data_IF_224904103523
#
_entry.id   IF_224904103523
#
_cell.length_a   1.000
_cell.length_b   1.000
_cell.length_c   1.000
_cell.angle_alpha   90.00
_cell.angle_beta   90.00
_cell.angle_gamma   90.00
#
_symmetry.space_group_name_H-M   'P 1'
#
loop_
_entity.id
_entity.type
_entity.pdbx_description
1 polymer ?
#
# COMPACT_ATOMS: atom_id res chain seq x y z
N UNK A 1 11.95 10.64 -3.75
CA UNK A 1 11.31 11.64 -2.71
C UNK A 1 9.98 12.33 -3.73
N UNK A 2 9.17 13.01 -3.63
CA UNK A 2 8.03 13.92 -3.99
C UNK A 2 8.97 14.64 -5.07
N UNK A 3 8.44 15.05 -6.14
CA UNK A 3 9.08 16.35 -7.28
C UNK A 3 8.82 17.61 -6.21
N UNK A 4 7.89 17.94 -5.15
CA UNK A 4 8.32 18.78 -4.11
C UNK A 4 9.10 19.03 -3.57
N UNK A 5 10.19 17.77 -2.74
CA UNK A 5 11.12 17.63 -1.42
C UNK A 5 9.88 16.92 -0.55
N UNK A 6 10.84 16.74 0.55
CA UNK A 6 10.01 16.68 2.00
C UNK A 6 8.67 16.92 1.72
N UNK A 7 7.39 16.38 2.07
CA UNK A 7 5.99 16.90 2.38
C UNK A 7 6.49 16.75 3.96
N UNK A 8 6.12 17.53 4.58
CA UNK A 8 5.95 16.95 6.03
C UNK A 8 4.62 17.22 6.63
N UNK A 9 4.18 16.10 7.65
CA UNK A 9 2.61 15.60 8.18
C UNK A 9 2.71 16.02 9.47
N UNK A 10 2.04 16.67 10.23
CA UNK A 10 2.01 17.03 11.71
C UNK A 10 1.08 16.06 12.51
N UNK A 11 0.78 15.07 11.94
CA UNK A 11 0.14 13.78 12.57
C UNK A 11 0.63 13.15 13.69
N UNK A 12 0.16 13.15 14.93
CA UNK A 12 0.82 12.34 15.89
C UNK A 12 0.19 11.00 16.77
N UNK A 13 -0.86 11.06 16.25
CA UNK A 13 -1.47 9.82 17.12
C UNK A 13 -1.80 8.63 15.32
N UNK A 14 -1.27 7.46 16.11
CA UNK A 14 -1.68 6.23 15.72
C UNK A 14 -3.38 5.98 15.39
N UNK A 15 -3.75 5.54 14.72
CA UNK A 15 -4.93 4.71 14.40
C UNK A 15 -5.25 2.98 14.60
N UNK A 16 -6.19 2.61 15.31
CA UNK A 16 -6.80 1.43 15.88
C UNK A 16 -6.18 0.34 14.86
N UNK A 17 -5.28 -0.56 15.02
CA UNK A 17 -5.73 -1.93 14.20
C UNK A 17 -6.87 -2.18 13.80
N UNK A 18 -7.12 -2.77 12.60
CA UNK A 18 -8.24 -3.49 12.12
C UNK A 18 -8.18 -4.58 11.77
N UNK A 19 -9.25 -5.82 11.75
CA UNK A 19 -9.26 -7.14 11.36
C UNK A 19 -10.30 -7.27 9.67
N UNK A 20 -9.54 -8.28 8.79
CA UNK A 20 -9.91 -8.29 7.70
C UNK A 20 -10.07 -9.85 7.68
N UNK A 21 -10.71 -10.07 7.05
CA UNK A 21 -10.70 -11.91 6.02
C UNK A 21 -9.70 -12.48 5.72
N UNK A 22 -9.32 -13.20 5.94
CA UNK A 22 -8.28 -14.34 4.89
C UNK A 22 -8.77 -14.22 3.60
N UNK A 23 -8.32 -14.00 2.75
CA UNK A 23 -8.31 -13.98 1.55
C UNK A 23 -8.39 -15.73 0.91
N UNK A 24 -7.28 -16.24 1.46
CA UNK A 24 -6.96 -17.71 1.41
C UNK A 24 -8.20 -18.62 1.46
N UNK A 25 -8.48 -19.64 1.10
CA UNK A 25 -9.38 -21.02 1.22
C UNK A 25 -8.48 -20.89 3.01
N UNK A 26 -9.96 -21.32 3.89
CA UNK A 26 -9.42 -22.39 5.10
C UNK A 26 -8.67 -23.62 5.35
N UNK A 27 -7.52 -23.74 5.31
CA UNK A 27 -7.05 -25.29 6.16
C UNK A 27 -6.68 -24.89 7.29
N UNK A 28 -6.46 -26.00 7.67
CA UNK A 28 -5.43 -25.87 9.50
C UNK A 28 -4.36 -25.36 9.38
N UNK A 29 -3.37 -24.65 8.24
CA UNK A 29 -2.02 -24.07 8.29
C UNK A 29 -2.44 -22.55 7.70
N UNK A 30 -3.38 -22.41 7.28
CA UNK A 30 -4.25 -21.27 6.75
C UNK A 30 -4.42 -20.12 7.95
N UNK A 31 -3.86 -18.28 7.60
CA UNK A 31 -4.25 -17.85 7.86
C UNK A 31 -5.95 -17.56 8.08
N UNK A 32 -6.26 -17.22 9.21
CA UNK A 32 -7.70 -17.15 9.27
C UNK A 32 -8.20 -15.69 9.19
N UNK A 33 -6.81 -14.73 9.55
CA UNK A 33 -7.25 -13.23 9.45
C UNK A 33 -6.18 -12.36 9.12
N UNK A 34 -6.02 -10.75 8.70
CA UNK A 34 -5.01 -9.95 8.60
C UNK A 34 -5.42 -8.95 9.48
N UNK A 35 -4.50 -8.88 10.38
CA UNK A 35 -4.94 -7.31 11.25
C UNK A 35 -4.27 -6.35 10.30
N UNK A 36 -4.22 -5.16 10.16
CA UNK A 36 -3.67 -4.32 9.34
C UNK A 36 -3.41 -3.47 10.71
N UNK A 37 -2.05 -2.72 10.83
CA UNK A 37 -1.69 -1.92 11.97
C UNK A 37 -0.85 -0.76 11.30
N UNK A 38 -1.67 0.58 11.59
CA UNK A 38 -0.76 1.90 12.07
C UNK A 38 0.30 1.87 12.63
N UNK A 39 1.75 1.95 12.33
CA UNK A 39 3.01 2.09 12.70
C UNK A 39 3.53 3.31 12.22
N UNK A 40 4.71 3.74 12.80
CA UNK A 40 5.90 4.82 12.37
C UNK A 40 6.64 3.95 12.47
N UNK A 41 8.03 5.10 12.17
CA UNK A 41 9.22 4.50 12.01
C UNK A 41 9.78 3.58 13.32
N UNK A 42 9.41 4.42 14.82
CA UNK A 42 10.12 3.71 15.77
C UNK A 42 9.03 2.84 16.55
N UNK A 43 8.05 2.52 16.32
CA UNK A 43 7.18 1.32 16.62
C UNK A 43 8.04 -0.11 15.81
N UNK A 44 8.14 0.45 14.39
CA UNK A 44 8.78 -0.68 13.69
C UNK A 44 10.49 -1.20 14.03
N UNK A 45 11.21 -0.09 14.57
CA UNK A 45 12.36 -0.25 14.71
C UNK A 45 12.38 -1.33 16.54
N UNK A 46 11.66 -0.70 16.75
CA UNK A 46 11.52 -0.99 18.67
C UNK A 46 10.80 -2.97 18.41
N UNK A 47 10.36 -3.37 17.30
CA UNK A 47 10.33 -4.70 16.80
C UNK A 47 11.35 -5.69 16.05
N UNK A 48 12.27 -6.32 16.95
CA UNK A 48 13.17 -6.84 16.54
C UNK A 48 13.49 -7.57 15.35
N UNK A 49 13.77 -6.53 14.03
CA UNK A 49 13.98 -7.32 12.79
C UNK A 49 13.04 -6.85 11.82
N UNK A 50 11.92 -6.46 11.69
CA UNK A 50 11.11 -5.98 11.28
C UNK A 50 11.31 -5.42 10.39
N UNK A 51 11.72 -4.18 11.06
CA UNK A 51 12.78 -2.88 10.02
C UNK A 51 13.10 -3.24 8.49
N UNK A 52 14.16 -4.34 9.26
CA UNK A 52 15.36 -5.09 8.06
C UNK A 52 14.27 -5.94 7.05
N UNK A 53 13.68 -6.50 7.68
CA UNK A 53 12.45 -7.17 6.60
C UNK A 53 12.03 -5.99 5.96
N UNK A 54 11.25 -5.46 6.37
CA UNK A 54 10.51 -4.34 5.09
C UNK A 54 10.97 -3.72 4.15
N UNK A 55 12.52 -3.90 4.75
CA UNK A 55 13.52 -2.66 3.44
C UNK A 55 13.75 -3.76 2.40
N UNK A 56 14.55 -4.96 3.18
CA UNK A 56 14.99 -6.39 2.48
C UNK A 56 13.88 -6.39 1.02
N UNK A 57 12.43 -6.22 1.46
CA UNK A 57 11.32 -6.76 0.75
C UNK A 57 11.13 -5.62 -0.29
N UNK A 58 11.18 -4.26 0.03
CA UNK A 58 11.04 -3.61 -0.94
C UNK A 58 12.20 -3.33 -1.41
N UNK A 59 13.32 -3.20 -1.23
CA UNK A 59 14.50 -3.48 -2.18
C UNK A 59 14.55 -4.08 -2.81
N UNK A 60 13.99 -5.87 -2.65
CA UNK A 60 13.67 -6.74 -3.97
C UNK A 60 12.88 -6.19 -4.54
N UNK A 61 11.51 -5.43 -4.49
CA UNK A 61 11.00 -5.23 -5.19
C UNK A 61 10.82 -3.96 -6.71
N UNK A 62 12.07 -3.16 -5.86
CA UNK A 62 12.88 -2.47 -6.40
C UNK A 62 13.80 -2.91 -7.95
N UNK A 63 14.38 -3.51 -7.28
CA UNK A 63 15.52 -4.77 -7.73
C UNK A 63 14.87 -5.26 -9.19
N UNK A 64 13.94 -6.15 -8.99
CA UNK A 64 12.70 -6.49 -9.99
C UNK A 64 12.52 -5.38 -10.98
N UNK A 65 12.15 -4.18 -10.93
CA UNK A 65 11.96 -2.95 -12.02
C UNK A 65 11.12 -2.56 -12.70
N UNK A 66 10.06 -3.74 -12.03
CA UNK A 66 8.63 -3.77 -13.08
C UNK A 66 7.47 -2.90 -12.67
N UNK A 67 7.62 -2.49 -10.98
CA UNK A 67 6.41 -1.77 -10.47
C UNK A 67 6.95 -0.50 -9.65
N UNK A 68 7.90 -0.13 -9.21
CA UNK A 68 8.51 1.19 -8.98
C UNK A 68 9.24 2.06 -9.57
N UNK A 69 9.09 3.32 -9.65
CA UNK A 69 10.13 4.00 -10.65
C UNK A 69 11.93 4.22 -9.92
N UNK A 70 11.73 3.71 -8.94
CA UNK A 70 13.01 4.14 -7.78
C UNK A 70 13.64 2.86 -8.44
N UNK A 71 15.47 2.79 -8.27
CA UNK A 71 16.48 2.25 -8.99
C UNK A 71 17.18 2.58 -7.53
N UNK A 72 18.34 1.85 -7.24
CA UNK A 72 19.51 1.76 -6.39
C UNK A 72 18.70 1.72 -5.01
N UNK A 73 17.57 1.43 -4.08
CA UNK A 73 17.00 1.89 -3.06
C UNK A 73 17.64 0.50 -1.62
N UNK A 74 18.80 0.40 -2.18
CA UNK A 74 19.43 -0.81 -1.07
C UNK A 74 19.92 -0.16 0.31
N UNK A 75 19.96 1.32 0.30
CA UNK A 75 20.29 2.17 1.78
C UNK A 75 19.12 2.08 2.43
N UNK A 76 19.54 1.88 3.95
CA UNK A 76 18.33 1.83 4.54
C UNK A 76 17.71 3.14 4.96
N UNK A 77 18.57 4.34 4.72
CA UNK A 77 18.10 5.47 5.31
C UNK A 77 16.90 6.10 4.35
N UNK A 78 17.67 5.65 2.65
CA UNK A 78 16.97 6.32 1.53
C UNK A 78 15.19 5.27 1.86
N UNK A 79 15.55 4.34 2.26
CA UNK A 79 14.04 3.63 2.63
C UNK A 79 13.28 4.23 3.52
N UNK A 80 13.83 4.52 4.50
CA UNK A 80 13.20 4.94 5.75
C UNK A 80 12.80 6.07 5.35
N UNK A 81 13.29 7.15 4.83
CA UNK A 81 13.28 8.34 4.03
C UNK A 81 12.03 8.63 3.36
N UNK A 82 11.36 7.32 2.38
CA UNK A 82 10.64 7.17 1.13
C UNK A 82 9.58 6.72 2.07
N UNK A 83 9.84 5.86 2.72
CA UNK A 83 8.00 4.65 3.38
C UNK A 83 7.86 5.04 4.07
N UNK A 84 8.80 5.95 5.16
CA UNK A 84 8.35 6.19 6.44
C UNK A 84 8.20 7.53 6.81
N UNK A 85 8.37 8.59 5.57
CA UNK A 85 7.87 9.71 5.27
C UNK A 85 6.70 10.26 6.02
N UNK A 86 5.49 9.65 6.08
CA UNK A 86 4.19 10.10 6.72
C UNK A 86 3.60 8.81 7.48
N UNK A 87 2.61 7.86 6.40
CA UNK A 87 1.73 7.07 7.53
C UNK A 87 2.16 5.40 6.26
N UNK A 88 2.35 4.74 7.64
CA UNK A 88 2.41 3.41 7.39
C UNK A 88 1.65 2.38 7.85
N UNK A 89 1.21 1.55 7.42
CA UNK A 89 0.41 0.29 7.52
C UNK A 89 0.86 -1.07 7.06
N UNK A 90 1.10 -2.22 8.24
CA UNK A 90 1.82 -3.19 7.85
C UNK A 90 0.72 -4.21 7.89
N UNK A 91 0.51 -5.38 7.31
CA UNK A 91 -0.67 -6.04 7.21
C UNK A 91 0.32 -7.60 8.24
N UNK A 92 -0.43 -7.90 8.77
CA UNK A 92 0.15 -9.40 9.74
C UNK A 92 -0.99 -10.15 9.72
N UNK A 93 -0.70 -11.57 9.12
CA UNK A 93 -1.40 -12.40 8.97
C UNK A 93 -1.61 -13.27 10.33
N UNK A 94 -2.54 -13.31 10.89
CA UNK A 94 -3.05 -14.39 12.02
C UNK A 94 -3.86 -15.31 12.30
N UNK A 95 -4.03 -16.68 13.21
CA UNK A 95 -4.84 -17.69 13.06
C UNK A 95 -5.70 -17.74 14.81
N UNK A 96 -6.71 -18.12 14.55
CA UNK A 96 -7.53 -18.47 15.35
C UNK A 96 -8.65 -16.97 15.90
N UNK A 97 -9.54 -16.88 16.88
CA UNK A 97 -10.41 -15.94 16.78
C UNK A 97 -9.84 -14.77 17.69
N UNK A 98 -9.46 -13.43 17.19
CA UNK A 98 -9.29 -12.21 18.91
C UNK A 98 -11.06 -12.06 18.78
N UNK A 99 -10.85 -11.44 19.65
CA UNK A 99 -11.84 -10.33 20.39
C UNK A 99 -11.95 -9.11 19.44
N UNK A 100 -13.29 -9.03 19.23
CA UNK A 100 -13.55 -7.76 18.33
C UNK A 100 -14.01 -6.49 19.74
N UNK A 101 -13.54 -5.08 19.51
CA UNK A 101 -14.06 -4.47 20.06
C UNK A 101 -15.27 -3.42 19.43
N UNK A 102 -15.51 -3.35 18.08
CA UNK A 102 -16.44 -3.02 17.56
C UNK A 102 -16.51 -2.52 15.82
N UNK A 103 -17.84 -2.93 14.89
CA UNK A 103 -17.83 -2.82 13.48
C UNK A 103 -18.32 -1.44 13.43
N UNK A 104 -17.45 -0.89 12.81
CA UNK A 104 -17.85 0.41 12.45
C UNK A 104 -17.52 0.24 10.90
N UNK A 105 -18.80 0.93 9.75
CA UNK A 105 -19.05 0.40 7.99
C UNK A 105 -18.09 -0.78 7.75
N UNK A 106 -18.54 -1.53 8.34
CA UNK A 106 -18.09 -2.56 7.71
C UNK A 106 -16.46 -3.49 8.28
N UNK A 107 -15.75 -2.19 8.81
CA UNK A 107 -14.66 -2.66 9.59
C UNK A 107 -14.43 -2.90 10.96
N UNK A 108 -13.72 -3.83 11.59
CA UNK A 108 -13.32 -4.40 12.41
C UNK A 108 -12.73 -4.30 13.29
N UNK A 109 -12.46 -2.81 14.01
CA UNK A 109 -11.13 -2.28 14.85
C UNK A 109 -11.29 -3.33 16.16
N UNK A 110 -9.94 -3.46 16.72
CA UNK A 110 -9.29 -4.45 16.72
C UNK A 110 -8.06 -3.86 18.44
N UNK A 111 -7.86 -4.50 19.74
CA UNK A 111 -7.00 -4.15 20.29
C UNK A 111 -6.25 -5.77 20.48
N UNK A 112 -5.22 -5.14 19.27
CA UNK A 112 -4.33 -6.19 18.74
C UNK A 112 -2.86 -6.06 18.70
N UNK A 113 -1.76 -5.64 18.99
CA UNK A 113 -0.64 -5.57 19.02
C UNK A 113 0.50 -6.36 17.90
N UNK A 114 0.93 -5.60 16.86
CA UNK A 114 1.98 -6.57 15.73
C UNK A 114 2.36 -7.78 16.46
N UNK A 115 2.61 -7.39 17.74
CA UNK A 115 3.80 -9.20 18.30
C UNK A 115 2.64 -9.91 18.37
N UNK A 116 1.28 -9.41 19.37
CA UNK A 116 0.37 -10.32 19.59
C UNK A 116 0.09 -11.11 18.25
N UNK A 117 -0.23 -10.22 16.78
CA UNK A 117 -0.45 -10.81 16.10
C UNK A 117 0.38 -11.94 14.86
N UNK A 118 1.56 -11.54 15.14
CA UNK A 118 2.55 -12.37 15.01
C UNK A 118 2.58 -13.36 15.92
N UNK A 119 2.50 -13.80 16.97
CA UNK A 119 2.63 -15.06 18.16
C UNK A 119 3.80 -15.93 17.82
N UNK A 120 5.04 -14.88 18.06
CA UNK A 120 6.48 -15.69 17.83
C UNK A 120 6.56 -16.27 16.30
N UNK A 121 6.17 -16.01 15.46
CA UNK A 121 6.47 -16.41 14.04
C UNK A 121 7.13 -15.48 13.46
N UNK A 122 8.46 -15.76 12.36
CA UNK A 122 9.10 -14.58 11.31
C UNK A 122 8.22 -13.91 10.60
N UNK A 123 8.90 -12.81 10.17
CA UNK A 123 8.36 -11.88 9.72
C UNK A 123 7.58 -12.20 8.48
N UNK A 124 8.75 -13.34 7.53
CA UNK A 124 8.69 -14.04 6.22
C UNK A 124 7.42 -14.73 6.11
N UNK A 125 6.89 -15.31 7.52
CA UNK A 125 6.04 -15.97 7.25
C UNK A 125 4.32 -15.11 7.43
N UNK A 126 4.61 -13.63 8.73
CA UNK A 126 3.52 -13.54 9.24
C UNK A 126 3.43 -11.94 8.17
N UNK A 127 3.96 -11.29 7.98
CA UNK A 127 3.97 -10.07 6.96
C UNK A 127 2.92 -10.24 5.82
N UNK A 128 1.95 -10.30 5.32
CA UNK A 128 1.02 -10.06 4.04
C UNK A 128 1.60 -9.36 3.37
N UNK A 129 1.86 -8.00 4.11
CA UNK A 129 2.28 -7.29 3.14
C UNK A 129 1.93 -5.60 3.85
N UNK A 130 2.53 -4.33 3.26
CA UNK A 130 2.61 -3.05 3.97
C UNK A 130 2.53 -1.79 2.69
N UNK A 131 2.39 -0.77 3.15
CA UNK A 131 1.64 0.13 2.23
C UNK A 131 2.05 1.57 3.37
N UNK A 132 2.65 2.87 2.78
CA UNK A 132 2.56 3.72 3.25
C UNK A 132 1.55 4.92 2.37
N UNK A 133 0.70 5.99 2.97
CA UNK A 133 -0.10 6.79 2.99
C UNK A 133 0.56 8.38 2.95
N UNK A 134 0.70 8.78 2.33
CA UNK A 134 1.29 10.28 2.39
C UNK A 134 0.74 11.28 1.45
N UNK A 135 0.59 12.45 1.86
CA UNK A 135 -0.06 14.18 1.03
C UNK A 135 0.90 13.53 -0.62
N UNK A 136 0.14 13.75 -1.78
CA UNK A 136 0.46 13.94 -2.88
C UNK A 136 1.46 14.51 -3.39
N UNK A 137 0.75 15.72 -3.38
CA UNK A 137 1.51 17.29 -3.19
C UNK A 137 1.54 17.88 -1.66
N UNK A 138 1.89 19.24 -1.87
CA UNK A 138 2.69 20.03 -1.11
C UNK A 138 1.12 20.64 -0.49
N UNK A 139 1.21 21.56 0.48
CA UNK A 139 0.09 22.68 0.79
C UNK A 139 -1.33 22.64 0.32
N UNK A 140 -1.24 23.20 -0.23
CA UNK A 140 -2.55 23.52 -0.78
C UNK A 140 -3.50 22.43 -1.43
N UNK A 141 -2.65 21.25 -2.07
CA UNK A 141 -3.36 20.41 -2.30
C UNK A 141 -2.57 19.06 -1.49
N UNK A 142 -2.33 19.29 -0.36
CA UNK A 142 -2.21 17.75 0.54
C UNK A 142 -3.02 16.89 1.28
N UNK A 143 -4.56 17.60 0.52
CA UNK A 143 -5.60 16.76 1.22
C UNK A 143 -5.90 15.76 0.50
N UNK A 144 -4.91 15.59 -0.52
CA UNK A 144 -4.81 14.46 -1.95
C UNK A 144 -3.50 13.61 -1.76
N UNK A 145 -3.85 12.36 -1.08
CA UNK A 145 -2.88 11.49 -0.66
C UNK A 145 -2.51 10.61 -1.77
N UNK A 146 -1.22 9.98 -1.83
CA UNK A 146 -0.77 8.86 -2.55
C UNK A 146 -0.44 7.72 -1.72
N UNK A 147 -0.50 6.60 -2.00
CA UNK A 147 -0.23 5.35 -1.66
C UNK A 147 0.89 4.26 -2.58
N UNK A 148 1.82 3.97 -1.55
CA UNK A 148 2.68 2.53 -2.77
C UNK A 148 2.55 1.45 -1.99
N UNK A 149 2.17 0.18 -2.44
CA UNK A 149 2.17 -1.34 -1.76
C UNK A 149 2.81 -2.04 -2.18
N UNK A 150 3.11 -2.80 -1.11
CA UNK A 150 4.14 -3.76 -1.40
C UNK A 150 3.46 -5.32 -0.64
N UNK A 151 3.88 -6.17 -1.63
CA UNK A 151 3.48 -7.89 -0.62
C UNK A 151 4.52 -8.73 -1.28
N UNK A 152 5.58 -9.57 -0.09
CA UNK A 152 6.43 -9.81 -0.26
C UNK A 152 6.12 -11.32 -1.26
N UNK A 153 7.19 -11.27 -1.71
CA UNK A 153 7.48 -12.55 -3.30
C UNK A 153 6.58 -13.81 -2.67
N UNK A 154 6.91 -14.35 -1.31
CA UNK A 154 6.24 -15.79 -0.87
C UNK A 154 4.70 -15.53 -0.27
N UNK A 155 4.06 -13.99 -0.13
CA UNK A 155 2.59 -13.73 -0.39
C UNK A 155 2.18 -13.56 -1.21
N UNK A 156 2.56 -13.30 -2.23
CA UNK A 156 2.03 -13.21 -3.87
C UNK A 156 0.96 -14.76 -4.51
N UNK A 157 -0.28 -13.72 -5.01
CA UNK A 157 -1.22 -14.75 -5.56
C UNK A 157 -2.00 -15.09 -3.96
N UNK A 158 -1.77 -15.02 -3.13
CA UNK A 158 -2.72 -15.24 -1.69
C UNK A 158 -3.84 -14.55 -1.60
N UNK A 159 -4.33 -13.41 -2.36
CA UNK A 159 -5.18 -12.27 -2.57
C UNK A 159 -5.18 -10.98 -1.74
N UNK A 160 -4.05 -11.17 -1.20
CA UNK A 160 -3.53 -10.46 0.40
C UNK A 160 -3.83 -8.62 -0.89
N UNK A 161 -3.32 -8.26 -1.17
CA UNK A 161 -3.29 -6.90 -2.33
C UNK A 161 -4.52 -6.62 -2.13
N UNK A 162 -5.62 -7.40 -2.63
CA UNK A 162 -6.97 -6.89 -2.30
C UNK A 162 -7.46 -6.01 -1.05
N UNK A 163 -6.75 -7.25 0.09
CA UNK A 163 -7.03 -6.44 1.21
C UNK A 163 -6.62 -5.28 2.10
N UNK A 164 -4.99 -5.55 1.25
CA UNK A 164 -4.19 -4.06 1.58
C UNK A 164 -5.16 -2.82 0.97
N UNK A 165 -5.71 -2.94 0.16
CA UNK A 165 -6.29 -1.86 -1.05
C UNK A 165 -7.78 -1.52 -0.30
N UNK A 166 -8.44 -2.46 0.06
CA UNK A 166 -9.26 -2.37 0.66
C UNK A 166 -9.22 -1.74 1.99
N UNK A 167 -8.23 -2.24 2.75
CA UNK A 167 -7.52 -1.28 3.94
C UNK A 167 -7.51 0.31 4.00
N UNK A 168 -6.72 0.40 2.74
CA UNK A 168 -6.78 1.87 2.54
C UNK A 168 -7.91 2.62 1.96
N UNK A 169 -9.03 2.27 1.68
CA UNK A 169 -10.11 2.83 1.24
C UNK A 169 -10.75 3.15 2.88
N UNK A 170 -10.40 2.79 4.00
CA UNK A 170 -10.48 2.81 5.40
C UNK A 170 -9.85 4.08 5.74
N UNK A 171 -8.40 3.22 5.87
CA UNK A 171 -7.69 4.65 6.60
C UNK A 171 -7.19 5.59 5.97
N UNK A 172 -7.78 5.67 4.40
CA UNK A 172 -7.01 7.38 3.70
C UNK A 172 -7.92 8.51 4.54
N UNK A 173 -9.37 8.11 4.20
CA UNK A 173 -10.11 8.93 4.97
C UNK A 173 -9.61 9.32 6.20
N UNK A 174 -9.65 8.32 7.06
CA UNK A 174 -9.81 8.34 8.88
C UNK A 174 -8.22 8.80 8.60
N UNK A 175 -7.45 9.07 8.06
CA UNK A 175 -6.04 9.38 7.84
C UNK A 175 -6.19 11.16 7.84
N UNK A 176 -7.73 12.19 7.53
CA UNK A 176 -7.90 12.97 6.76
C UNK A 176 -8.26 13.63 5.32
N UNK A 177 -7.43 12.61 5.00
CA UNK A 177 -7.50 12.44 3.16
C UNK A 177 -8.91 13.14 2.76
N UNK A 178 -8.81 13.76 1.62
CA UNK A 178 -10.17 13.83 0.86
C UNK A 178 -10.25 13.08 -0.08
N UNK A 179 -9.51 12.72 -0.97
CA UNK A 179 -8.93 12.26 -1.95
C UNK A 179 -7.56 11.10 -2.30
N UNK A 180 -7.51 10.35 -3.61
CA UNK A 180 -6.82 9.54 -3.51
C UNK A 180 -5.67 9.87 -4.90
N UNK A 181 -4.79 9.60 -5.22
CA UNK A 181 -4.20 9.85 -6.70
C UNK A 181 -3.13 8.75 -6.82
N UNK A 182 -2.93 8.03 -7.44
CA UNK A 182 -1.65 6.88 -7.99
C UNK A 182 -1.04 7.45 -9.38
N UNK A 183 0.26 8.19 -9.32
CA UNK A 183 0.31 8.54 -10.66
C UNK A 183 1.24 7.82 -11.59
N UNK A 184 1.69 6.16 -11.00
CA UNK A 184 2.37 6.34 -12.19
C UNK A 184 1.84 4.31 -11.97
N UNK A 185 1.05 3.80 -12.50
CA UNK A 185 0.50 2.87 -12.63
C UNK A 185 0.64 2.02 -13.55
N UNK A 186 1.94 1.42 -13.93
CA UNK A 186 2.33 0.79 -15.32
C UNK A 186 1.12 -0.20 -15.39
N UNK A 187 0.82 -0.07 -17.15
CA UNK A 187 -0.25 -0.62 -17.93
C UNK A 187 0.36 -2.56 -17.91
N UNK A 188 1.20 -2.97 -17.54
CA UNK A 188 1.69 -4.24 -17.47
C UNK A 188 2.07 -4.90 -16.15
N UNK A 189 1.34 -4.08 -15.26
CA UNK A 189 1.06 -4.42 -13.86
C UNK A 189 -0.35 -4.96 -13.88
N UNK A 190 -1.02 -5.63 -14.69
CA UNK A 190 -2.10 -5.91 -14.91
C UNK A 190 -3.01 -6.41 -13.48
N UNK A 191 -2.38 -6.62 -12.53
CA UNK A 191 -2.92 -7.25 -11.24
C UNK A 191 -3.39 -5.84 -10.54
N UNK A 192 -2.23 -5.05 -10.61
CA UNK A 192 -2.72 -3.51 -9.85
C UNK A 192 -3.79 -2.30 -10.44
N UNK A 193 -3.58 -2.79 -12.03
CA UNK A 193 -4.57 -1.75 -12.92
C UNK A 193 -6.01 -2.72 -12.68
N UNK A 194 -6.51 -4.00 -12.69
CA UNK A 194 -7.59 -4.68 -12.32
C UNK A 194 -8.23 -4.07 -11.22
N UNK A 195 -7.55 -4.15 -9.90
CA UNK A 195 -7.58 -4.31 -8.49
C UNK A 195 -8.01 -2.23 -8.39
N UNK A 196 -7.23 -1.27 -9.35
CA UNK A 196 -8.41 -0.29 -9.00
C UNK A 196 -9.55 -0.26 -9.36
N UNK A 197 -9.48 -0.74 -10.64
CA UNK A 197 -10.70 -0.62 -11.39
C UNK A 197 -12.08 -1.38 -10.40
N UNK A 198 -11.59 -2.36 -9.92
CA UNK A 198 -12.64 -3.26 -9.34
C UNK A 198 -12.92 -2.23 -8.03
N UNK A 199 -12.06 -1.27 -7.46
CA UNK A 199 -12.76 -0.73 -6.22
C UNK A 199 -12.78 0.88 -7.08
N UNK A 200 -13.39 0.99 -7.86
CA UNK A 200 -13.62 2.21 -8.72
C UNK A 200 -12.76 3.81 -8.50
N UNK A 201 -11.84 3.36 -8.82
CA UNK A 201 -10.76 4.51 -9.16
C UNK A 201 -11.34 4.91 -10.46
N UNK A 202 -11.05 5.79 -10.74
CA UNK A 202 -10.90 6.67 -12.24
C UNK A 202 -9.35 6.45 -12.61
N UNK A 203 -9.84 5.75 -14.08
CA UNK A 203 -8.34 6.46 -15.09
C UNK A 203 -8.33 7.85 -15.21
N UNK A 204 -7.80 8.54 -14.45
CA UNK A 204 -7.61 10.26 -15.01
C UNK A 204 -7.05 10.45 -15.72
N UNK A 205 -6.02 9.73 -16.10
CA UNK A 205 -4.95 10.28 -17.51
C UNK A 205 -4.25 8.43 -17.86
N UNK A 206 -3.57 8.86 -19.11
CA UNK A 206 -2.48 8.07 -19.35
C UNK A 206 -1.08 8.10 -20.01
N UNK A 207 0.19 8.53 -18.89
CA UNK A 207 1.26 8.77 -19.81
C UNK A 207 2.00 7.90 -20.74
N UNK A 208 2.23 8.40 -21.88
CA UNK A 208 2.66 7.03 -22.40
C UNK A 208 4.22 7.03 -22.15
N UNK A 209 4.98 5.84 -22.14
CA UNK A 209 6.57 5.66 -22.12
C UNK A 209 7.14 6.26 -20.96
N UNK A 210 6.17 6.20 -19.62
CA UNK A 210 6.35 6.94 -18.32
C UNK A 210 7.11 6.44 -17.81
N UNK A 211 7.82 4.62 -17.49
CA UNK A 211 8.27 4.19 -16.99
C UNK A 211 9.06 3.56 -18.17
N UNK A 212 10.85 3.88 -17.67
CA UNK A 212 11.85 2.64 -18.18
C UNK A 212 12.04 1.27 -17.29
N UNK A 213 11.56 0.37 -17.59
CA UNK A 213 11.26 -1.15 -16.91
C UNK A 213 12.11 -1.81 -17.32
N UNK A 214 12.53 -2.95 -16.71
CA UNK A 214 13.20 -4.23 -16.81
C UNK A 214 12.08 -4.95 -17.67
N UNK A 215 12.70 -5.86 -18.80
CA UNK A 215 11.81 -6.83 -19.08
C UNK A 215 11.28 -8.04 -18.58
N UNK A 216 9.73 -7.97 -18.31
CA UNK A 216 9.57 -8.96 -17.79
C UNK A 216 9.42 -10.56 -18.22
N UNK A 217 9.80 -10.94 -19.07
CA UNK A 217 10.16 -11.97 -19.75
C UNK A 217 11.71 -12.32 -19.48
N UNK A 218 12.06 -11.64 -18.76
CA UNK A 218 13.77 -12.07 -18.45
C UNK A 218 14.79 -11.56 -18.91
N UNK A 219 14.62 -11.47 -20.12
CA UNK A 219 15.78 -11.11 -21.47
C UNK A 219 16.79 -9.84 -20.90
N UNK A 220 17.76 -9.72 -21.24
CA UNK A 220 18.16 -8.56 -20.84
C UNK A 220 17.71 -7.04 -21.75
N UNK A 221 17.71 -6.01 -21.11
CA UNK A 221 17.60 -4.68 -21.25
C UNK A 221 15.90 -4.33 -20.62
N UNK A 222 16.01 -3.25 -21.58
CA UNK A 222 14.74 -2.31 -21.08
C UNK A 222 13.74 -2.22 -21.54
N UNK A 223 12.46 -1.88 -21.37
CA UNK A 223 11.39 -1.51 -22.11
C UNK A 223 10.62 -0.38 -21.46
N UNK A 224 10.21 0.77 -22.02
CA UNK A 224 9.59 2.09 -21.75
C UNK A 224 8.03 1.54 -22.29
N UNK A 225 7.54 1.59 -20.79
CA UNK A 225 6.23 1.52 -20.30
C UNK A 225 4.93 2.33 -19.95
N UNK A 226 4.11 2.67 -20.63
CA UNK A 226 3.01 3.76 -20.15
C UNK A 226 2.65 3.48 -18.87
N UNK A 227 2.01 4.53 -18.23
CA UNK A 227 1.55 4.51 -16.70
C UNK A 227 0.10 5.21 -16.82
N UNK A 228 -0.96 4.51 -16.17
CA UNK A 228 -2.16 5.09 -15.81
C UNK A 228 -2.23 6.10 -14.51
N UNK A 229 -2.43 7.45 -14.68
CA UNK A 229 -2.76 7.80 -13.44
C UNK A 229 -4.25 7.37 -12.67
N UNK A 230 -4.38 6.87 -11.35
CA UNK A 230 -5.59 7.22 -10.77
C UNK A 230 -5.98 7.59 -10.12
N UNK A 231 -7.31 7.92 -10.06
CA UNK A 231 -7.98 9.07 -8.53
C UNK A 231 -8.94 8.22 -8.23
N UNK A 232 -9.35 8.94 -6.84
CA UNK A 232 -10.47 8.19 -6.30
C UNK A 232 -10.75 9.47 -5.16
N UNK A 233 -12.17 10.03 -5.53
CA UNK A 233 -12.51 10.89 -4.06
C UNK A 233 -13.03 9.94 -2.64
N UNK A 234 -12.57 10.67 -1.76
CA UNK A 234 -13.10 9.39 -0.66
C UNK A 234 -14.25 10.24 0.39
N UNK A 235 -14.55 11.12 -0.55
CA UNK A 235 -16.00 12.43 0.10
C UNK A 235 -17.06 11.63 -0.81
N UNK A 236 -19.07 11.37 0.01
CA UNK A 236 -19.66 10.64 -0.57
C UNK A 236 -19.44 11.19 -2.49
N UNK A 237 -20.73 10.32 -2.83
CA UNK A 237 -20.89 10.15 -4.07
C UNK A 237 -20.44 11.31 -5.27
N UNK A 238 -18.97 11.13 -5.47
CA UNK A 238 -18.61 11.70 -6.68
C UNK A 238 -19.54 12.28 -7.95
N UNK A 239 -20.41 13.62 -8.11
CA UNK A 239 -20.67 13.51 -9.22
C UNK A 239 -19.78 13.03 -10.07
N UNK A 240 -19.87 11.83 -11.37
CA UNK A 240 -19.39 11.30 -12.17
C UNK A 240 -18.26 12.53 -12.55
N UNK A 241 -17.24 12.37 -13.04
CA UNK A 241 -16.53 13.08 -14.15
C UNK A 241 -16.65 12.63 -15.38
N UNK A 242 -17.96 13.15 -15.73
CA UNK A 242 -18.36 12.78 -16.98
C UNK A 242 -17.60 12.58 -18.43
N UNK A 243 -17.18 11.52 -18.87
CA UNK A 243 -16.29 11.16 -19.93
C UNK A 243 -16.20 12.13 -21.48
N UNK A 244 -17.15 13.24 -20.99
CA UNK A 244 -17.32 14.56 -22.27
C UNK A 244 -16.13 15.24 -22.33
N UNK A 245 -14.75 15.29 -21.66
CA UNK A 245 -13.99 16.44 -21.63
C UNK A 245 -12.42 15.62 -22.57
N UNK A 246 -12.67 14.32 -23.03
CA UNK A 246 -11.95 13.41 -24.06
C UNK A 246 -12.14 13.24 -25.57
N UNK A 247 -12.94 14.62 -26.00
CA UNK A 247 -13.17 14.34 -27.53
C UNK A 247 -13.41 16.44 -28.21
N UNK A 248 -12.46 16.67 -27.62
CA UNK A 248 -11.87 18.37 -28.39
C UNK A 248 -10.92 18.23 -28.82
#
# INVERSE_FOLDING_TARGET
MSAYGPITTSRTSLLPPTLWDSPRKADAASPTFLSIHHVNRSAVEALPGLFEYLHSVFADEVDTGLSYPQENVRDQAAFANYFFAADVLVAITGTGEVAMTEKKDGVREVDLSVEEARAGRSWEVCVAGFYYVKPNYPGRSSHICNAGFVVPPNQRGGGFGSVLAKSYLHYGPALGYKASVFNLVYVNNTASVRLWEKLNFTKAGLIPKAGRLKRKDGQEGEEYVDAWVFYKSFEGEDRGVNAAILSA
#
